data_IF_233011687322
#
_entry.id   IF_233011687322
#
_cell.length_a   1.000
_cell.length_b   1.000
_cell.length_c   1.000
_cell.angle_alpha   90.00
_cell.angle_beta   90.00
_cell.angle_gamma   90.00
#
_symmetry.space_group_name_H-M   'P 1'
#
loop_
_entity.id
_entity.type
_entity.pdbx_description
1 polymer ?
#
# COMPACT_ATOMS: atom_id res chain seq x y z
N UNK A 1 10.50 2.58 21.61
CA UNK A 1 10.74 1.44 21.35
C UNK A 1 9.84 0.38 21.68
N UNK A 2 8.80 0.22 21.47
CA UNK A 2 7.30 -0.30 20.94
C UNK A 2 7.63 -1.09 19.71
N UNK A 3 8.01 -0.37 18.35
CA UNK A 3 8.07 -0.91 17.23
C UNK A 3 8.78 -2.01 16.64
N UNK A 4 9.82 -1.86 17.55
CA UNK A 4 10.94 -2.83 16.53
C UNK A 4 10.65 -4.22 17.43
N UNK A 5 9.99 -4.56 18.18
CA UNK A 5 10.02 -6.07 18.67
C UNK A 5 8.73 -6.06 18.17
N UNK A 6 7.50 -5.55 18.14
CA UNK A 6 6.51 -5.70 17.20
C UNK A 6 6.44 -5.86 15.55
N UNK A 7 7.58 -5.81 14.99
CA UNK A 7 8.19 -5.66 13.89
C UNK A 7 8.99 -7.08 13.65
N UNK A 8 9.66 -7.73 14.84
CA UNK A 8 10.64 -8.57 15.00
C UNK A 8 9.71 -10.02 15.02
N UNK A 9 8.40 -9.82 15.66
CA UNK A 9 7.46 -11.13 16.11
C UNK A 9 6.75 -11.23 14.95
N UNK A 10 6.29 -9.80 14.00
CA UNK A 10 5.68 -10.26 12.82
C UNK A 10 6.06 -10.88 11.87
N UNK A 11 7.86 -10.44 11.71
CA UNK A 11 8.35 -10.90 10.70
C UNK A 11 8.35 -12.91 11.36
N UNK A 12 8.82 -13.10 12.33
CA UNK A 12 8.77 -14.41 12.81
C UNK A 12 7.46 -15.25 12.54
N UNK A 13 6.71 -14.39 12.87
CA UNK A 13 4.88 -14.96 12.53
C UNK A 13 4.80 -15.27 10.89
N UNK A 14 5.35 -14.30 10.07
CA UNK A 14 5.94 -14.32 8.78
C UNK A 14 6.51 -15.38 8.49
N UNK A 15 7.32 -15.63 9.07
CA UNK A 15 9.01 -17.01 8.42
C UNK A 15 7.96 -18.30 8.68
N UNK A 16 7.46 -18.39 9.67
CA UNK A 16 6.71 -19.77 10.32
C UNK A 16 5.32 -20.03 9.52
N UNK A 17 4.58 -18.62 9.34
CA UNK A 17 3.37 -18.87 8.18
C UNK A 17 3.93 -19.42 6.69
N UNK A 18 4.94 -19.21 6.25
CA UNK A 18 5.34 -19.55 5.17
C UNK A 18 6.31 -20.85 5.55
N UNK A 19 6.62 -21.28 6.32
CA UNK A 19 7.13 -22.48 6.89
C UNK A 19 6.22 -23.74 7.11
N UNK A 20 5.29 -23.35 7.66
CA UNK A 20 4.26 -23.80 8.02
C UNK A 20 3.08 -24.62 6.68
N UNK A 21 2.86 -23.67 5.31
CA UNK A 21 1.83 -23.51 4.29
C UNK A 21 2.48 -24.87 3.54
N UNK A 22 3.47 -25.70 3.79
CA UNK A 22 4.02 -27.02 2.67
C UNK A 22 5.31 -26.81 1.91
N UNK A 23 5.31 -25.32 1.75
CA UNK A 23 6.90 -25.41 0.83
C UNK A 23 5.71 -24.88 -0.52
N UNK A 24 4.41 -24.22 -0.43
CA UNK A 24 3.58 -23.75 -1.61
C UNK A 24 4.49 -22.37 -1.43
N UNK A 25 4.67 -21.68 -2.41
CA UNK A 25 4.84 -20.40 -2.49
C UNK A 25 3.73 -19.35 -2.67
N UNK A 26 3.64 -19.34 -1.34
CA UNK A 26 2.45 -18.43 -0.64
C UNK A 26 2.48 -17.01 -0.80
N UNK A 27 1.75 -16.40 -2.36
CA UNK A 27 2.56 -15.14 -2.56
C UNK A 27 2.15 -14.21 -1.25
N UNK A 28 3.07 -13.28 -0.65
CA UNK A 28 2.91 -12.07 0.64
C UNK A 28 2.95 -10.73 0.18
N UNK A 29 1.71 -10.23 0.50
CA UNK A 29 1.46 -8.93 0.11
C UNK A 29 0.98 -8.62 1.77
N UNK A 30 2.10 -7.49 1.44
CA UNK A 30 2.23 -6.29 3.07
C UNK A 30 1.23 -4.76 1.95
N UNK A 31 0.13 -4.72 3.11
CA UNK A 31 -0.55 -3.42 2.64
C UNK A 31 -0.17 -2.52 3.44
N UNK A 32 0.16 -1.57 2.96
CA UNK A 32 0.19 0.07 3.73
C UNK A 32 -0.52 1.31 3.62
N UNK A 33 -1.36 0.98 4.47
CA UNK A 33 -2.45 1.49 5.27
C UNK A 33 -2.43 1.82 6.76
N UNK A 34 -3.03 3.24 7.22
CA UNK A 34 -3.48 3.60 8.88
C UNK A 34 -4.57 2.86 8.85
N UNK A 35 -4.61 1.57 9.30
CA UNK A 35 -6.05 1.29 9.42
C UNK A 35 -6.58 1.51 11.04
N UNK A 36 -7.47 2.37 10.93
CA UNK A 36 -8.49 2.26 11.67
C UNK A 36 -9.75 1.52 11.79
N UNK A 37 -10.42 1.26 13.17
CA UNK A 37 -11.49 0.26 13.48
C UNK A 37 -12.71 1.17 13.15
N UNK A 38 -13.83 0.03 12.09
CA UNK A 38 -14.88 0.77 11.35
C UNK A 38 -15.83 1.19 12.75
N UNK A 39 -16.91 2.15 12.41
CA UNK A 39 -17.07 2.84 11.00
C UNK A 39 -15.68 3.64 10.89
N UNK A 40 -15.71 3.95 9.84
CA UNK A 40 -14.66 5.48 8.96
C UNK A 40 -14.19 5.71 7.93
N UNK A 41 -13.57 6.24 7.49
CA UNK A 41 -13.97 6.48 5.56
C UNK A 41 -13.63 5.59 4.55
N UNK A 42 -14.04 5.72 3.33
CA UNK A 42 -14.23 4.43 2.38
C UNK A 42 -13.22 3.79 2.34
N UNK A 43 -11.94 4.83 2.25
CA UNK A 43 -10.72 4.01 1.69
C UNK A 43 -10.14 3.32 2.90
N UNK A 44 -10.51 3.41 4.13
CA UNK A 44 -10.28 2.40 5.34
C UNK A 44 -10.99 1.18 5.19
N UNK A 45 -12.43 1.30 4.74
CA UNK A 45 -13.24 0.16 4.83
C UNK A 45 -12.80 -0.74 3.32
N UNK A 46 -12.39 0.01 2.30
CA UNK A 46 -11.80 -1.01 1.07
C UNK A 46 -11.13 -1.46 1.51
N UNK A 47 -9.41 -0.91 2.59
CA UNK A 47 -8.47 -1.61 2.73
C UNK A 47 -8.99 -2.83 3.65
N UNK A 48 -10.10 -2.57 4.66
CA UNK A 48 -10.30 -3.95 5.42
C UNK A 48 -11.01 -5.15 4.32
N UNK A 49 -12.13 -4.74 3.75
CA UNK A 49 -12.11 -5.27 2.38
C UNK A 49 -11.34 -6.25 1.71
N UNK A 50 -10.49 -5.38 1.31
CA UNK A 50 -9.32 -5.98 0.09
C UNK A 50 -8.30 -7.17 0.88
N UNK A 51 -8.04 -6.37 2.50
CA UNK A 51 -6.96 -7.65 3.12
C UNK A 51 -8.18 -8.81 3.20
N UNK A 52 -8.94 -9.03 3.32
CA UNK A 52 -9.75 -9.59 3.83
C UNK A 52 -10.39 -10.69 2.52
N UNK A 53 -10.83 -10.20 1.33
CA UNK A 53 -10.52 -10.77 0.06
C UNK A 53 -9.45 -11.68 -0.23
N UNK A 54 -8.10 -11.15 -0.19
CA UNK A 54 -7.17 -11.57 -0.35
C UNK A 54 -6.68 -13.30 0.34
N UNK A 55 -6.89 -13.15 2.07
CA UNK A 55 -6.53 -13.27 2.83
C UNK A 55 -7.69 -15.00 2.42
N UNK A 56 -9.11 -14.83 2.29
CA UNK A 56 -10.07 -15.62 1.61
C UNK A 56 -9.64 -16.33 0.17
N UNK A 57 -8.54 -15.72 -0.86
CA UNK A 57 -8.04 -16.41 -1.66
C UNK A 57 -6.66 -17.17 -1.17
N UNK A 58 -6.13 -17.04 -0.35
CA UNK A 58 -4.92 -18.00 0.81
C UNK A 58 -3.71 -17.15 0.49
N UNK A 59 -3.80 -15.98 0.40
CA UNK A 59 -2.76 -14.78 0.37
C UNK A 59 -1.91 -14.53 1.56
N UNK A 60 -0.74 -14.62 1.82
CA UNK A 60 -0.70 -13.85 3.00
C UNK A 60 -0.33 -12.65 3.37
N UNK A 61 -1.39 -12.12 4.02
CA UNK A 61 -1.12 -10.73 4.12
C UNK A 61 -0.62 -10.06 5.56
N UNK A 62 0.17 -9.35 5.20
CA UNK A 62 0.50 -8.31 6.54
C UNK A 62 0.77 -6.89 6.51
N UNK A 63 0.71 -6.29 7.42
CA UNK A 63 0.45 -4.73 7.19
C UNK A 63 1.73 -4.07 7.78
N UNK A 64 1.85 -2.98 6.75
CA UNK A 64 3.10 -2.08 6.85
C UNK A 64 4.47 -2.24 7.29
N UNK A 65 4.87 -3.95 7.02
CA UNK A 65 5.77 -4.61 6.97
C UNK A 65 6.61 -4.79 5.52
N UNK A 66 8.15 -3.89 5.54
CA UNK A 66 8.96 -4.19 4.67
C UNK A 66 9.88 -5.39 4.85
N UNK A 67 10.45 -6.47 4.39
CA UNK A 67 10.91 -7.01 4.29
C UNK A 67 11.61 -8.10 3.10
N UNK A 68 12.74 -8.99 3.04
CA UNK A 68 12.61 -9.77 1.39
C UNK A 68 11.68 -11.22 1.56
N UNK A 69 10.70 -11.52 2.65
CA UNK A 69 10.15 -12.12 2.73
C UNK A 69 8.39 -11.68 2.39
N UNK A 70 8.61 -10.32 2.00
CA UNK A 70 7.16 -9.73 1.00
C UNK A 70 7.12 -9.57 -0.49
N UNK A 71 6.73 -10.07 -0.72
CA UNK A 71 6.18 -10.19 -2.34
C UNK A 71 6.23 -9.28 -3.06
N UNK A 72 5.05 -8.64 -2.45
CA UNK A 72 4.38 -7.53 -3.27
C UNK A 72 4.04 -6.59 -1.96
N UNK A 73 3.68 -4.65 -2.32
CA UNK A 73 3.47 -3.94 -1.35
C UNK A 73 2.46 -3.44 -1.82
N UNK A 74 1.32 -3.16 -1.34
CA UNK A 74 -0.26 -2.08 -1.70
C UNK A 74 0.14 -0.97 -0.85
N UNK A 75 -0.09 0.23 -1.58
CA UNK A 75 0.09 1.02 -0.80
C UNK A 75 -1.58 2.28 -1.21
N UNK A 76 -1.81 2.94 0.07
CA UNK A 76 -2.98 3.42 -0.23
C UNK A 76 -2.54 4.79 -0.24
N UNK A 77 -2.66 5.17 -1.15
CA UNK A 77 -2.24 6.73 -1.81
C UNK A 77 -0.75 7.42 -0.44
N UNK A 78 -1.48 8.43 0.50
CA UNK A 78 -0.05 8.42 1.26
C UNK A 78 -0.78 8.30 2.27
N UNK A 79 -1.19 7.33 3.06
CA UNK A 79 -2.10 7.01 3.85
C UNK A 79 -1.15 6.11 5.02
N UNK A 80 0.04 6.17 5.22
CA UNK A 80 0.89 5.33 5.91
C UNK A 80 1.83 6.26 6.21
N UNK A 81 2.85 5.77 7.02
CA UNK A 81 4.04 6.46 7.20
C UNK A 81 5.15 5.88 6.36
N UNK A 82 5.39 7.15 5.89
CA UNK A 82 5.87 7.24 3.99
C UNK A 82 7.37 7.28 4.51
N UNK A 83 7.89 7.83 5.60
CA UNK A 83 9.04 8.43 6.17
C UNK A 83 9.86 7.05 6.37
N UNK A 84 9.19 6.11 7.23
CA UNK A 84 9.63 4.81 7.32
C UNK A 84 9.31 3.82 5.96
N UNK A 85 8.65 4.04 5.22
CA UNK A 85 8.71 3.00 3.59
C UNK A 85 9.88 3.51 3.58
N UNK A 86 10.00 4.65 3.03
CA UNK A 86 10.98 5.19 2.61
C UNK A 86 12.77 4.80 2.95
N UNK A 87 12.96 5.03 4.43
CA UNK A 87 14.02 4.51 4.76
C UNK A 87 13.93 3.00 5.15
N UNK A 88 13.37 1.92 4.86
CA UNK A 88 13.21 1.20 4.69
C UNK A 88 13.67 0.51 3.39
N UNK A 89 12.82 1.08 2.56
CA UNK A 89 12.90 1.06 0.43
C UNK A 89 14.46 0.58 -0.06
N UNK A 90 15.15 1.73 0.94
CA UNK A 90 17.27 1.73 0.89
C UNK A 90 17.26 0.65 1.02
N UNK A 91 17.09 -0.57 1.52
CA UNK A 91 17.70 -2.07 1.65
C UNK A 91 17.10 -2.71 0.90
N UNK A 92 16.24 -3.00 0.17
CA UNK A 92 15.19 -3.49 -0.31
C UNK A 92 15.22 -3.58 -1.50
N UNK A 93 15.10 -4.25 -2.90
CA UNK A 93 14.18 -3.68 -4.32
C UNK A 93 12.72 -4.13 -4.18
N UNK A 94 11.40 -3.13 -4.17
CA UNK A 94 10.34 -2.60 -3.87
C UNK A 94 9.63 -3.46 -4.93
N UNK A 95 8.60 -4.17 -5.25
CA UNK A 95 7.57 -4.06 -5.87
C UNK A 95 6.32 -3.57 -5.41
N UNK A 96 6.04 -2.14 -5.68
CA UNK A 96 5.33 -1.80 -5.12
C UNK A 96 3.68 -1.37 -6.14
N UNK A 97 2.30 -1.70 -5.61
CA UNK A 97 1.18 -1.64 -6.39
C UNK A 97 1.00 -0.44 -5.72
N UNK A 98 0.36 0.34 -6.40
CA UNK A 98 0.17 2.05 -5.61
C UNK A 98 -1.41 2.45 -6.25
N UNK A 99 -2.52 2.26 -5.05
CA UNK A 99 -3.51 2.58 -5.23
C UNK A 99 -3.49 4.19 -5.11
N UNK A 100 -4.28 4.71 -5.66
CA UNK A 100 -4.47 6.19 -6.17
C UNK A 100 -6.06 6.49 -5.97
N UNK A 101 -6.19 7.87 -4.90
CA UNK A 101 -7.61 7.99 -4.74
C UNK A 101 -7.91 9.18 -5.48
N UNK A 102 -7.23 9.90 -6.28
CA UNK A 102 -7.42 11.05 -7.12
C UNK A 102 -6.68 12.06 -6.11
N UNK A 103 -6.89 13.28 -7.30
CA UNK A 103 -5.81 14.47 -6.65
C UNK A 103 -6.95 15.28 -5.15
N UNK A 104 -6.00 15.05 -4.14
CA UNK A 104 -6.85 15.39 -2.70
C UNK A 104 -6.68 16.76 -2.74
N UNK A 105 -6.18 17.66 -3.55
CA UNK A 105 -6.34 19.05 -3.44
C UNK A 105 -7.61 19.39 -4.20
N UNK A 106 -7.94 18.60 -4.80
CA UNK A 106 -9.71 18.74 -5.67
C UNK A 106 -10.55 18.70 -4.80
N UNK A 107 -10.65 17.94 -3.38
CA UNK A 107 -11.77 17.26 -3.23
C UNK A 107 -11.57 17.95 -1.40
N UNK A 108 -10.55 18.27 -0.83
CA UNK A 108 -10.36 18.87 0.30
C UNK A 108 -10.33 20.54 0.17
N UNK A 109 -9.87 20.79 -1.46
CA UNK A 109 -9.35 22.74 -1.23
C UNK A 109 -8.58 23.24 -0.85
N UNK A 110 -7.45 22.20 0.18
CA UNK A 110 -6.01 21.95 0.58
C UNK A 110 -5.61 21.06 0.08
N UNK A 111 -4.13 20.62 -0.25
CA UNK A 111 -3.76 19.48 -0.70
C UNK A 111 -2.50 19.11 -1.90
N UNK A 112 -2.44 20.26 -2.24
CA UNK A 112 -1.15 20.19 -3.92
C UNK A 112 0.57 19.59 -2.93
N UNK A 113 0.32 19.58 -1.57
CA UNK A 113 1.45 18.87 -0.42
C UNK A 113 1.24 17.12 -1.01
N UNK A 114 0.20 17.09 -0.85
CA UNK A 114 -0.12 16.00 -0.30
C UNK A 114 -0.53 15.25 -1.98
N UNK A 115 -0.56 15.57 -2.87
CA UNK A 115 -0.60 15.08 -3.87
C UNK A 115 0.55 15.34 -4.79
N UNK A 116 1.59 16.07 -4.55
CA UNK A 116 3.07 15.62 -5.06
C UNK A 116 3.38 14.66 -4.03
N UNK A 117 3.44 14.60 -3.05
CA UNK A 117 4.04 13.59 -2.03
C UNK A 117 3.10 12.24 -2.83
N UNK A 118 2.21 11.72 -3.47
CA UNK A 118 1.61 10.77 -3.55
C UNK A 118 2.28 10.63 -5.26
N UNK A 119 2.45 11.55 -6.10
CA UNK A 119 2.94 11.75 -7.12
C UNK A 119 4.48 11.03 -7.26
N UNK A 120 5.16 11.92 -6.23
CA UNK A 120 6.68 11.19 -5.77
C UNK A 120 6.87 10.12 -5.36
N UNK A 121 6.14 9.63 -4.70
CA UNK A 121 6.39 8.06 -4.36
C UNK A 121 5.55 6.94 -5.65
N UNK A 122 4.47 7.73 -6.08
CA UNK A 122 4.17 7.07 -7.09
C UNK A 122 5.88 6.67 -8.23
N UNK A 123 6.11 7.80 -8.53
CA UNK A 123 7.55 7.58 -10.14
C UNK A 123 8.38 6.93 -9.35
N UNK A 124 8.73 7.15 -8.16
CA UNK A 124 9.70 6.54 -7.39
C UNK A 124 9.78 4.99 -7.19
N UNK A 125 8.52 4.47 -6.89
CA UNK A 125 8.65 2.54 -6.24
C UNK A 125 7.34 2.25 -6.92
N UNK A 126 6.56 2.76 -7.79
CA UNK A 126 5.23 1.62 -8.20
C UNK A 126 5.55 1.15 -9.58
N UNK A 127 5.42 -0.18 -9.48
CA UNK A 127 5.43 -1.51 -10.57
C UNK A 127 4.11 -1.08 -11.04
N UNK A 128 3.15 -0.79 -10.42
CA UNK A 128 1.52 -0.50 -11.10
C UNK A 128 0.80 0.65 -10.86
N UNK A 129 0.19 1.65 -11.30
CA UNK A 129 -0.74 2.43 -10.39
C UNK A 129 -2.01 1.83 -10.43
N UNK A 130 -2.84 2.22 -9.61
CA UNK A 130 -4.53 1.77 -9.76
C UNK A 130 -5.31 3.27 -8.92
N UNK A 131 -5.89 3.71 -9.79
CA UNK A 131 -6.77 4.83 -9.45
C UNK A 131 -8.06 4.16 -9.31
N UNK A 132 -8.54 4.99 -8.55
CA UNK A 132 -9.85 4.66 -7.72
C UNK A 132 -11.16 4.34 -8.78
N UNK A 133 -10.53 4.95 -9.78
CA UNK A 133 -12.19 5.21 -10.52
C UNK A 133 -11.40 5.98 -11.96
N UNK A 134 -11.52 5.75 -13.09
CA UNK A 134 -11.85 6.58 -14.33
C UNK A 134 -11.43 7.82 -14.17
N UNK A 135 -12.72 8.49 -13.59
CA UNK A 135 -12.81 10.05 -13.53
C UNK A 135 -11.62 10.51 -12.55
N UNK A 136 -11.56 9.72 -11.25
CA UNK A 136 -9.97 10.30 -11.00
C UNK A 136 -8.34 9.98 -11.53
N UNK A 137 -8.33 9.23 -12.58
CA UNK A 137 -7.20 9.31 -13.71
C UNK A 137 -7.72 10.07 -14.53
N UNK A 138 -8.83 10.37 -15.01
CA UNK A 138 -8.75 11.49 -15.72
C UNK A 138 -8.75 12.90 -15.20
N UNK A 139 -9.21 13.25 -14.07
CA UNK A 139 -8.91 14.24 -12.99
C UNK A 139 -7.59 14.63 -12.91
N UNK A 140 -6.83 13.60 -12.20
CA UNK A 140 -5.14 13.62 -12.40
C UNK A 140 -4.42 13.95 -13.76
N UNK A 141 -4.93 13.54 -14.46
CA UNK A 141 -4.77 14.28 -16.07
C UNK A 141 -4.55 16.06 -16.25
N UNK A 142 -5.90 15.66 -16.48
CA UNK A 142 -5.85 17.14 -16.47
C UNK A 142 -5.56 18.39 -15.51
N UNK A 143 -4.77 17.84 -14.24
CA UNK A 143 -4.44 18.62 -13.75
C UNK A 143 -2.23 18.47 -13.47
N UNK A 144 -1.73 17.18 -14.40
CA UNK A 144 -0.55 17.40 -15.18
C UNK A 144 -0.04 16.21 -14.09
N UNK A 145 -0.83 15.49 -13.20
CA UNK A 145 -0.23 14.36 -12.20
C UNK A 145 -0.41 13.00 -12.74
N UNK A 146 -0.36 12.99 -14.00
CA UNK A 146 -0.72 11.53 -14.98
C UNK A 146 0.11 10.85 -14.57
N UNK A 147 -0.11 9.51 -14.01
CA UNK A 147 0.81 8.13 -13.63
C UNK A 147 0.35 7.11 -14.98
N UNK A 148 1.76 6.22 -15.35
CA UNK A 148 1.02 4.93 -16.11
C UNK A 148 0.31 4.06 -15.05
N UNK A 149 -0.69 3.86 -15.36
CA UNK A 149 -1.58 3.12 -14.80
C UNK A 149 -2.70 1.87 -15.10
N UNK A 150 -3.18 0.92 -14.42
CA UNK A 150 -3.98 0.04 -14.57
C UNK A 150 -5.45 1.02 -13.89
N UNK A 151 -6.61 0.56 -14.36
CA UNK A 151 -8.16 0.72 -13.84
C UNK A 151 -8.25 -0.77 -13.16
N UNK A 152 -8.80 -0.22 -11.58
CA UNK A 152 -9.96 -0.78 -11.15
C UNK A 152 -11.60 -1.03 -11.54
#
# INVERSE_FOLDING_TARGET
MISALSTIHDLLQLFFKRRLSGGHDLLTVSMWHEFHKPPYGGGNQFFLALKKAFEDRGLLVVNNILSPLVDIHICNSAWFDVDRFERLSRKFPIKMIHRIDGPVGLYRGDGMEEDEKIHRLNKQFASATVYQSGYCRDKSRELGLELFALLL
#
